data_IF_646288071359
#
_entry.id   IF_646288071359
#
_cell.length_a   1.000
_cell.length_b   1.000
_cell.length_c   1.000
_cell.angle_alpha   90.00
_cell.angle_beta   90.00
_cell.angle_gamma   90.00
#
_symmetry.space_group_name_H-M   'P 1'
#
loop_
_entity.id
_entity.type
_entity.pdbx_description
1 polymer ?
#
# COMPACT_ATOMS: atom_id res chain seq x y z
N UNK A 1 13.33 26.19 -9.35
CA UNK A 1 13.05 26.29 -8.83
C UNK A 1 11.75 26.93 -9.94
N UNK A 2 11.47 26.91 -11.48
CA UNK A 2 10.42 27.33 -11.77
C UNK A 2 8.71 26.72 -10.93
N UNK A 3 8.72 26.03 -10.89
CA UNK A 3 7.52 25.70 -10.29
C UNK A 3 7.44 25.83 -8.86
N UNK A 4 8.40 26.09 -8.07
CA UNK A 4 8.56 26.93 -6.41
C UNK A 4 8.10 28.76 -6.95
N UNK A 5 8.58 28.90 -8.04
CA UNK A 5 8.07 30.25 -7.98
C UNK A 5 7.02 30.64 -8.60
N UNK A 6 6.17 29.82 -9.95
CA UNK A 6 5.58 29.99 -10.41
C UNK A 6 4.00 29.57 -9.71
N UNK A 7 3.97 28.80 -8.69
CA UNK A 7 2.86 28.01 -7.89
C UNK A 7 2.88 29.08 -6.66
N UNK A 8 3.91 30.18 -5.94
CA UNK A 8 4.89 30.65 -4.66
C UNK A 8 4.54 29.86 -3.60
N UNK A 9 5.63 28.60 -3.97
CA UNK A 9 5.57 27.67 -2.71
C UNK A 9 6.20 28.13 -1.49
N UNK A 10 5.55 28.18 -0.33
CA UNK A 10 6.29 28.65 0.49
C UNK A 10 7.00 26.92 1.32
N UNK A 11 6.40 25.85 1.59
CA UNK A 11 6.63 24.92 1.88
C UNK A 11 6.30 23.81 1.33
N UNK A 12 7.70 22.97 1.44
CA UNK A 12 7.31 21.06 0.46
C UNK A 12 7.18 20.24 2.24
N UNK A 13 6.35 19.24 1.85
CA UNK A 13 6.78 18.62 2.80
C UNK A 13 6.33 16.88 2.62
N UNK A 14 7.45 15.87 3.25
CA UNK A 14 7.45 14.58 2.69
C UNK A 14 6.92 14.09 4.06
N UNK A 15 6.44 12.66 3.31
CA UNK A 15 5.65 11.48 5.19
C UNK A 15 7.30 11.52 5.41
N UNK A 16 7.12 10.23 6.42
CA UNK A 16 8.46 9.53 7.18
C UNK A 16 8.74 8.03 5.81
N UNK A 17 8.03 8.49 4.83
CA UNK A 17 8.26 7.24 4.11
C UNK A 17 9.46 7.65 3.66
N UNK A 18 10.62 6.20 3.24
CA UNK A 18 11.61 6.43 1.94
C UNK A 18 11.64 7.44 0.85
N UNK A 19 12.30 8.14 1.31
CA UNK A 19 12.58 9.29 -0.39
C UNK A 19 13.39 8.08 -1.37
N UNK A 20 12.79 8.07 -2.41
CA UNK A 20 13.67 7.34 -3.74
C UNK A 20 14.31 8.21 -4.37
N UNK A 21 15.64 7.94 -5.00
CA UNK A 21 16.20 8.84 -5.89
C UNK A 21 15.43 9.08 -7.47
N UNK A 22 15.88 10.14 -7.68
CA UNK A 22 15.02 10.41 -9.49
C UNK A 22 15.31 9.84 -10.31
N UNK A 23 14.91 9.57 -11.47
CA UNK A 23 15.69 8.54 -12.23
C UNK A 23 17.11 9.02 -12.90
N UNK A 24 17.81 9.84 -12.53
CA UNK A 24 18.98 10.28 -12.67
C UNK A 24 19.81 10.11 -11.57
N UNK A 25 19.77 9.57 -10.33
CA UNK A 25 19.81 9.60 -8.98
C UNK A 25 20.49 10.73 -7.58
N UNK A 26 19.83 12.12 -8.47
CA UNK A 26 19.42 13.30 -7.70
C UNK A 26 18.45 12.83 -6.45
N UNK A 27 18.80 13.91 -5.46
CA UNK A 27 17.86 13.94 -4.54
C UNK A 27 16.54 14.97 -4.99
N UNK A 28 15.37 14.47 -5.28
CA UNK A 28 13.91 14.84 -5.62
C UNK A 28 13.59 16.29 -4.87
N UNK A 29 14.18 16.04 -3.51
CA UNK A 29 14.24 17.35 -2.77
C UNK A 29 15.40 18.29 -2.67
N UNK A 30 16.72 18.42 -3.38
CA UNK A 30 17.37 18.82 -2.95
C UNK A 30 17.56 20.28 -3.35
N UNK A 31 16.48 21.07 -4.67
CA UNK A 31 16.30 22.33 -4.36
C UNK A 31 15.31 23.01 -3.44
N UNK A 32 14.29 21.87 -2.58
CA UNK A 32 13.28 22.74 -1.47
C UNK A 32 14.75 22.29 -0.31
N UNK A 33 15.55 21.39 -0.15
CA UNK A 33 16.03 21.40 1.05
C UNK A 33 17.38 23.03 0.84
N UNK A 34 17.74 22.91 -0.14
CA UNK A 34 18.58 24.17 -0.30
C UNK A 34 18.28 25.27 0.40
N UNK A 35 17.21 25.77 -0.10
CA UNK A 35 16.10 26.94 -0.11
C UNK A 35 15.45 26.99 1.52
N UNK A 36 15.42 26.00 2.05
CA UNK A 36 15.28 25.61 3.79
C UNK A 36 13.80 25.55 3.70
N UNK A 37 12.91 25.24 2.80
CA UNK A 37 11.68 25.01 2.42
C UNK A 37 11.27 23.40 2.72
N UNK A 38 11.54 22.76 3.14
CA UNK A 38 11.60 21.38 3.24
C UNK A 38 11.66 20.88 4.39
N UNK A 39 10.29 19.97 5.02
CA UNK A 39 9.98 19.46 6.01
C UNK A 39 9.24 17.72 6.23
N UNK A 40 9.52 16.99 7.06
CA UNK A 40 9.36 16.01 7.09
C UNK A 40 8.76 15.84 8.02
N UNK A 41 7.14 14.69 7.75
CA UNK A 41 6.13 15.24 8.62
C UNK A 41 5.87 13.51 8.30
N UNK A 42 5.59 13.35 10.35
CA UNK A 42 5.39 11.98 10.71
C UNK A 42 3.71 12.19 10.66
N UNK A 43 3.10 10.87 10.37
CA UNK A 43 1.75 10.97 10.08
C UNK A 43 1.09 9.77 11.16
N UNK A 44 2.39 9.43 11.95
CA UNK A 44 2.13 8.40 12.77
C UNK A 44 1.17 6.84 12.89
N UNK A 45 1.24 6.95 11.49
CA UNK A 45 0.60 6.03 10.79
C UNK A 45 1.59 5.08 9.57
N UNK A 46 1.35 4.05 9.54
CA UNK A 46 2.89 3.21 9.29
C UNK A 46 1.92 2.28 7.79
N UNK A 47 0.79 2.40 7.81
CA UNK A 47 -0.17 1.83 6.59
C UNK A 47 0.13 2.17 5.67
N UNK A 48 1.12 1.31 4.56
CA UNK A 48 1.22 1.58 3.41
C UNK A 48 0.05 0.49 2.12
N UNK A 49 0.37 0.97 0.64
CA UNK A 49 0.30 0.21 -0.23
C UNK A 49 0.39 -1.41 -0.24
N UNK A 50 1.69 -1.51 -0.22
CA UNK A 50 1.75 -2.85 0.14
C UNK A 50 0.90 -3.88 0.76
N UNK A 51 1.08 -3.15 2.45
CA UNK A 51 0.26 -3.67 3.09
C UNK A 51 -1.70 -4.06 3.15
N UNK A 52 -1.96 -2.84 1.81
CA UNK A 52 -3.26 -3.15 1.76
C UNK A 52 -3.48 -4.41 0.14
N UNK A 53 -2.45 -4.37 -0.24
CA UNK A 53 -2.50 -5.74 -1.21
C UNK A 53 -2.20 -6.93 -0.40
N UNK A 54 -1.48 -6.98 0.24
CA UNK A 54 -1.25 -8.34 1.64
C UNK A 54 -2.36 -8.77 2.29
N UNK A 55 -2.99 -7.63 2.60
CA UNK A 55 -4.51 -7.99 3.22
C UNK A 55 -5.57 -8.70 2.23
N UNK A 56 -5.72 -7.45 1.18
CA UNK A 56 -6.80 -8.83 0.33
C UNK A 56 -6.02 -10.04 -0.41
N UNK A 57 -5.20 -10.07 -0.17
CA UNK A 57 -4.58 -11.32 -1.06
C UNK A 57 -4.61 -12.69 0.47
N UNK A 58 -4.26 -12.13 1.72
CA UNK A 58 -4.54 -12.67 2.80
C UNK A 58 -5.68 -13.50 2.83
N UNK A 59 -7.01 -12.62 2.34
CA UNK A 59 -8.26 -12.48 2.70
C UNK A 59 -8.91 -13.19 1.33
N UNK A 60 -8.20 -13.62 0.24
CA UNK A 60 -8.41 -13.85 -0.63
C UNK A 60 -8.19 -15.97 -0.58
N UNK A 61 -6.96 -16.27 0.24
CA UNK A 61 -6.38 -17.14 0.76
C UNK A 61 -7.66 -17.65 1.75
N UNK A 62 -8.06 -16.82 2.46
CA UNK A 62 -9.04 -17.73 3.78
C UNK A 62 -10.47 -17.89 3.38
N UNK A 63 -10.22 -17.27 2.41
CA UNK A 63 -11.86 -17.50 1.54
C UNK A 63 -11.79 -18.72 0.48
N UNK A 64 -10.76 -18.80 0.28
CA UNK A 64 -10.78 -20.06 -1.03
C UNK A 64 -10.92 -21.00 0.05
N UNK A 65 -10.05 -20.99 1.08
CA UNK A 65 -10.13 -22.28 2.14
C UNK A 65 -11.26 -22.65 2.71
N UNK A 66 -12.00 -21.78 3.07
CA UNK A 66 -13.11 -21.98 3.84
C UNK A 66 -14.07 -22.53 2.89
N UNK A 67 -14.26 -22.30 1.48
CA UNK A 67 -15.39 -22.54 0.27
C UNK A 67 -14.57 -24.14 -0.13
N UNK A 68 -13.60 -24.79 0.13
CA UNK A 68 -13.41 -25.75 -0.16
C UNK A 68 -13.74 -26.98 1.22
N UNK A 69 -13.38 -26.44 2.08
CA UNK A 69 -14.28 -27.76 3.60
C UNK A 69 -15.62 -27.30 3.08
N UNK A 70 -16.22 -26.43 3.02
CA UNK A 70 -17.48 -25.93 2.86
C UNK A 70 -18.28 -27.32 1.33
N UNK A 71 -17.59 -26.84 0.08
CA UNK A 71 -18.01 -27.99 -0.78
C UNK A 71 -17.48 -29.84 -0.24
N UNK A 72 -16.35 -29.75 0.07
CA UNK A 72 -15.88 -30.98 0.79
C UNK A 72 -17.08 -31.81 1.10
N UNK A 73 -17.82 -30.85 2.40
CA UNK A 73 -18.72 -31.37 3.02
C UNK A 73 -19.98 -31.24 2.38
N UNK A 74 -20.36 -30.81 1.28
CA UNK A 74 -21.43 -31.09 0.96
C UNK A 74 -21.32 -31.99 -0.14
N UNK A 75 -20.46 -32.11 -0.74
CA UNK A 75 -20.30 -33.49 -1.76
C UNK A 75 -20.38 -35.07 -0.78
N UNK A 76 -19.95 -34.70 0.70
CA UNK A 76 -19.65 -35.90 1.48
C UNK A 76 -21.19 -36.37 1.99
N UNK A 77 -22.44 -35.06 2.52
CA UNK A 77 -23.59 -35.57 2.51
C UNK A 77 -24.61 -35.84 1.07
N UNK A 78 -24.40 -35.15 0.15
CA UNK A 78 -24.97 -35.40 -1.16
C UNK A 78 -24.68 -36.63 -1.28
N UNK A 79 -23.58 -37.21 -1.39
CA UNK A 79 -23.39 -38.84 -1.40
C UNK A 79 -23.66 -39.84 -0.74
N UNK A 80 -24.04 -39.17 1.13
CA UNK A 80 -24.96 -40.15 2.15
C UNK A 80 -26.23 -40.72 1.34
N UNK A 81 -26.85 -39.27 1.06
CA UNK A 81 -27.61 -39.37 0.52
C UNK A 81 -28.42 -39.88 -0.51
N UNK A 82 -27.72 -40.32 -1.32
CA UNK A 82 -27.66 -41.02 -2.68
C UNK A 82 -27.20 -42.65 -2.46
N UNK A 83 -26.85 -42.70 -1.61
CA UNK A 83 -26.36 -44.62 -1.14
C UNK A 83 -27.41 -44.78 -0.03
N UNK A 84 -28.75 -44.25 0.44
CA UNK A 84 -29.96 -44.65 0.98
C UNK A 84 -30.88 -44.97 -0.19
#
# INVERSE_FOLDING_TARGET
>A
MQMINDFKIDAVCHGMTPILPDVDGSDPYEIPKDIGIFHRIDSSNDLTSDMIVQRIIRNKFLFEERNKKKEAKEVYIENMIRKQ
#
